data_IF_107637257645
#
_entry.id   IF_107637257645
#
_cell.length_a   1.000
_cell.length_b   1.000
_cell.length_c   1.000
_cell.angle_alpha   90.00
_cell.angle_beta   90.00
_cell.angle_gamma   90.00
#
_symmetry.space_group_name_H-M   'P 1'
#
loop_
_entity.id
_entity.type
_entity.pdbx_description
1 polymer ?
#
# COMPACT_ATOMS: atom_id res chain seq x y z
N UNK A 1 -17.15 16.20 23.32
CA UNK A 1 -15.83 15.60 23.57
C UNK A 1 -15.39 15.37 22.34
N UNK A 2 -14.40 15.28 21.89
CA UNK A 2 -13.96 14.52 20.69
C UNK A 2 -12.88 13.53 21.62
N UNK A 3 -13.32 12.36 20.28
CA UNK A 3 -12.98 10.73 20.78
C UNK A 3 -12.12 10.61 19.70
N UNK A 4 -10.56 10.34 20.13
CA UNK A 4 -10.06 9.74 18.61
C UNK A 4 -10.50 8.71 17.91
N UNK A 5 -10.60 8.41 16.73
CA UNK A 5 -10.90 7.09 16.21
C UNK A 5 -9.14 6.56 15.53
N UNK A 6 -8.92 5.79 16.00
CA UNK A 6 -8.44 4.89 15.32
C UNK A 6 -8.95 3.71 14.18
N UNK A 7 -9.18 3.74 13.32
CA UNK A 7 -9.21 2.76 11.87
C UNK A 7 -8.39 2.00 11.65
N UNK A 8 -8.32 0.92 11.78
CA UNK A 8 -7.44 -0.12 10.55
C UNK A 8 -7.92 -0.98 9.59
N UNK A 9 -7.53 -1.09 8.86
CA UNK A 9 -7.92 -1.22 6.94
C UNK A 9 -7.03 -2.42 6.71
N UNK A 10 -7.32 -3.15 5.92
CA UNK A 10 -6.13 -4.51 5.45
C UNK A 10 -7.03 -4.42 3.76
N UNK A 11 -6.26 -4.60 2.84
CA UNK A 11 -6.74 -5.32 1.24
C UNK A 11 -5.85 -6.03 0.49
N UNK A 12 -6.37 -7.12 0.37
CA UNK A 12 -5.31 -8.22 -0.47
C UNK A 12 -6.15 -8.07 -1.77
N UNK A 13 -5.35 -8.03 -3.04
CA UNK A 13 -5.13 -8.58 -3.95
C UNK A 13 -4.42 -9.30 -4.35
N UNK A 14 -4.82 -9.96 -5.01
CA UNK A 14 -4.45 -11.50 -6.12
C UNK A 14 -4.71 -11.72 -7.45
N UNK A 15 -3.54 -12.02 -7.79
CA UNK A 15 -3.56 -12.16 -9.17
C UNK A 15 -3.78 -13.43 -9.45
N UNK A 16 -4.75 -14.09 -10.11
CA UNK A 16 -4.70 -15.78 -11.28
C UNK A 16 -3.99 -15.96 -12.65
N UNK A 17 -3.16 -15.00 -12.46
CA UNK A 17 -2.40 -14.90 -13.83
C UNK A 17 -1.17 -15.30 -13.72
N UNK A 18 -0.62 -15.04 -12.95
CA UNK A 18 1.13 -15.15 -12.42
C UNK A 18 1.36 -15.15 -10.84
N UNK A 19 0.17 -15.51 -10.28
CA UNK A 19 -0.02 -16.27 -8.72
C UNK A 19 0.58 -15.09 -7.64
N UNK A 20 0.95 -13.31 -8.22
CA UNK A 20 1.52 -12.64 -7.27
C UNK A 20 0.19 -11.94 -6.59
N UNK A 21 0.58 -11.45 -5.41
CA UNK A 21 -0.16 -10.23 -4.92
C UNK A 21 -0.27 -9.33 -4.26
N UNK A 22 -0.60 -8.10 -4.04
CA UNK A 22 -0.65 -7.28 -3.05
C UNK A 22 -1.41 -6.35 -1.83
N UNK A 23 -0.55 -6.77 -1.13
CA UNK A 23 -0.81 -6.66 0.47
C UNK A 23 -1.14 -4.87 0.63
N UNK A 24 -2.19 -3.97 1.51
CA UNK A 24 -2.28 -2.77 1.62
C UNK A 24 -3.02 -2.87 3.22
N UNK A 25 -2.03 -2.78 4.31
CA UNK A 25 -2.19 -2.61 5.53
C UNK A 25 -2.59 -0.96 5.78
N UNK A 26 -3.72 -0.35 6.55
CA UNK A 26 -3.45 0.71 6.43
C UNK A 26 -4.19 1.00 8.12
N UNK A 27 -3.68 2.18 8.24
CA UNK A 27 -3.99 2.81 9.60
C UNK A 27 -4.71 4.46 9.72
N UNK A 28 -5.67 4.58 9.84
CA UNK A 28 -6.32 6.29 9.92
C UNK A 28 -6.82 6.18 11.40
N UNK A 29 -6.00 7.59 12.17
CA UNK A 29 -6.55 8.18 13.39
C UNK A 29 -7.42 9.72 12.46
N UNK A 30 -8.17 9.31 13.51
CA UNK A 30 -9.00 10.43 13.58
C UNK A 30 -9.05 11.82 14.43
N UNK A 31 -8.38 12.85 14.47
CA UNK A 31 -7.45 13.61 15.22
C UNK A 31 -8.68 14.76 15.90
N UNK A 32 -9.37 15.76 15.11
CA UNK A 32 -10.77 16.18 15.35
C UNK A 32 -11.51 16.45 14.34
N UNK A 33 -12.91 16.70 14.26
CA UNK A 33 -13.75 16.52 13.52
C UNK A 33 -13.10 17.43 11.77
N UNK A 34 -12.09 17.77 11.86
CA UNK A 34 -11.67 18.38 10.73
C UNK A 34 -10.17 17.82 10.25
N UNK A 35 -9.44 16.88 11.11
CA UNK A 35 -8.28 16.69 10.76
C UNK A 35 -7.78 15.00 11.08
N UNK A 36 -7.62 14.37 9.62
CA UNK A 36 -7.45 12.99 9.63
C UNK A 36 -5.66 12.82 9.74
N UNK A 37 -5.24 11.41 9.83
CA UNK A 37 -3.92 11.13 10.05
C UNK A 37 -4.30 9.97 9.45
N UNK A 38 -2.95 9.74 8.83
CA UNK A 38 -3.36 8.41 7.05
C UNK A 38 -1.89 7.90 7.23
N UNK A 39 -1.64 6.36 7.33
CA UNK A 39 -0.59 5.62 7.24
C UNK A 39 -1.11 4.46 6.86
N UNK A 40 0.15 3.94 5.80
CA UNK A 40 -0.17 2.75 5.06
C UNK A 40 1.09 2.63 4.47
N UNK A 41 0.96 1.41 3.90
CA UNK A 41 1.90 0.68 3.22
C UNK A 41 1.63 -0.39 2.03
N UNK A 42 1.93 -0.30 0.69
CA UNK A 42 1.63 -1.31 -0.06
C UNK A 42 2.99 -2.11 -0.52
N UNK A 43 2.68 -3.64 -0.27
CA UNK A 43 3.95 -4.50 -0.39
C UNK A 43 3.09 -5.60 -1.93
N UNK A 44 3.91 -5.34 -2.86
CA UNK A 44 3.92 -6.19 -4.02
C UNK A 44 4.37 -7.46 -3.08
N UNK A 45 3.84 -8.73 -3.85
CA UNK A 45 4.46 -10.19 -2.96
C UNK A 45 4.43 -10.79 -4.74
N UNK A 46 5.51 -11.26 -5.18
CA UNK A 46 5.88 -12.18 -6.45
C UNK A 46 7.06 -11.79 -7.20
N UNK A 47 7.76 -12.40 -8.47
CA UNK A 47 8.43 -12.11 -8.86
C UNK A 47 9.07 -10.92 -9.39
N UNK A 48 10.45 -10.54 -8.60
CA UNK A 48 11.32 -8.99 -8.93
C UNK A 48 11.34 -9.29 -10.33
N UNK A 49 11.61 -7.91 -11.05
CA UNK A 49 12.25 -7.32 -11.99
C UNK A 49 13.49 -7.63 -12.17
N UNK A 50 14.39 -8.31 -13.14
CA UNK A 50 15.79 -8.94 -13.16
C UNK A 50 16.66 -8.66 -13.93
N UNK A 51 18.08 -8.13 -13.86
CA UNK A 51 18.77 -7.14 -15.14
C UNK A 51 19.06 -8.28 -15.76
N UNK A 52 19.03 -8.93 -16.69
CA UNK A 52 20.16 -9.48 -17.83
C UNK A 52 21.10 -9.12 -18.66
N UNK A 53 21.88 -9.83 -19.04
CA UNK A 53 22.39 -9.58 -20.25
C UNK A 53 22.16 -9.20 -21.56
N UNK A 54 20.63 -8.98 -21.67
CA UNK A 54 19.69 -8.96 -22.53
C UNK A 54 18.86 -7.44 -22.23
N UNK A 55 18.71 -7.28 -21.25
CA UNK A 55 17.90 -6.48 -20.93
C UNK A 55 17.49 -6.47 -19.56
N UNK A 56 16.23 -5.27 -19.25
CA UNK A 56 15.21 -5.90 -18.23
C UNK A 56 14.46 -6.71 -18.52
N UNK A 57 14.10 -7.86 -17.72
CA UNK A 57 13.12 -8.70 -17.77
C UNK A 57 11.97 -8.32 -16.63
N UNK A 58 10.71 -8.34 -17.29
CA UNK A 58 9.64 -8.04 -15.85
C UNK A 58 9.36 -9.09 -15.31
N UNK A 59 8.98 -8.67 -13.94
CA UNK A 59 8.41 -10.23 -13.27
C UNK A 59 7.01 -10.28 -12.58
N UNK A 60 6.96 -10.91 -12.30
CA UNK A 60 4.69 -10.74 -12.16
C UNK A 60 4.48 -9.36 -11.72
N UNK A 61 3.24 -8.89 -11.99
CA UNK A 61 2.62 -7.58 -12.16
C UNK A 61 2.99 -6.90 -10.54
N UNK A 62 2.56 -7.75 -9.68
CA UNK A 62 2.85 -6.90 -7.95
C UNK A 62 4.35 -7.24 -7.60
N UNK A 63 5.19 -8.30 -8.29
CA UNK A 63 6.37 -8.05 -7.99
C UNK A 63 7.53 -7.10 -8.46
N UNK A 64 6.51 -6.37 -9.78
CA UNK A 64 7.54 -5.26 -10.34
C UNK A 64 7.16 -3.86 -9.62
N UNK A 65 6.04 -4.03 -8.74
CA UNK A 65 5.67 -2.75 -8.29
C UNK A 65 6.76 -2.21 -6.95
N UNK A 66 7.52 -1.67 -6.50
CA UNK A 66 8.43 -1.66 -5.56
C UNK A 66 7.62 -1.49 -3.60
N UNK A 67 7.80 -2.18 -2.84
CA UNK A 67 6.83 -1.85 -1.80
C UNK A 67 6.87 -0.10 -1.67
N UNK A 68 5.89 0.46 -1.34
CA UNK A 68 5.29 2.20 -0.83
C UNK A 68 5.17 2.19 -0.04
N UNK A 69 6.28 2.63 1.16
CA UNK A 69 5.10 3.36 2.13
C UNK A 69 4.44 4.73 2.09
N UNK A 70 3.37 5.05 2.46
CA UNK A 70 2.84 6.86 2.59
C UNK A 70 2.67 7.02 3.75
N UNK A 71 2.20 8.35 4.20
CA UNK A 71 2.23 9.19 5.22
C UNK A 71 1.09 10.40 5.09
N UNK A 72 -0.13 10.26 5.49
CA UNK A 72 -0.97 11.66 4.58
C UNK A 72 -1.82 12.29 6.06
N UNK A 73 -1.90 13.72 6.10
CA UNK A 73 -2.25 14.62 6.72
C UNK A 73 -3.38 14.82 5.89
N UNK A 74 -4.97 15.06 6.59
CA UNK A 74 -6.03 15.96 5.89
C UNK A 74 -6.13 16.94 6.70
N UNK A 75 -6.75 18.07 6.31
CA UNK A 75 -6.96 19.12 7.04
C UNK A 75 -8.18 19.62 5.99
N UNK A 76 -9.34 19.97 6.84
CA UNK A 76 -10.59 20.68 6.19
C UNK A 76 -11.23 21.38 6.71
N UNK A 77 -11.50 22.67 5.72
CA UNK A 77 -11.91 23.93 6.16
C UNK A 77 -12.97 24.51 5.63
#
# INVERSE_FOLDING_TARGET
PIVPILTGSIAWIFSFSDYSSLLQPGLQLSVSDEADFLLGVMIGLGDRPEVTSSGLVLGSEFGTYPTIWYMEFKFYF
#
